data_IF_894093921720
#
_entry.id   IF_894093921720
#
_cell.length_a   1.000
_cell.length_b   1.000
_cell.length_c   1.000
_cell.angle_alpha   90.00
_cell.angle_beta   90.00
_cell.angle_gamma   90.00
#
_symmetry.space_group_name_H-M   'P 1'
#
loop_
_entity.id
_entity.type
_entity.pdbx_description
1 polymer ?
#
# COMPACT_ATOMS: atom_id res chain seq x y z
N UNK A 1 -47.14 27.99 -37.29
CA UNK A 1 -47.33 28.88 -37.81
C UNK A 1 -45.83 30.07 -37.64
N UNK A 2 -45.23 29.83 -38.69
CA UNK A 2 -44.32 30.94 -39.16
C UNK A 2 -43.09 30.52 -38.24
N UNK A 3 -41.85 30.64 -39.05
CA UNK A 3 -40.86 30.62 -40.08
C UNK A 3 -40.20 31.76 -40.01
N UNK A 4 -38.85 31.58 -40.51
CA UNK A 4 -37.57 32.99 -40.51
C UNK A 4 -36.58 32.56 -40.09
N UNK A 5 -36.02 32.06 -41.14
CA UNK A 5 -34.70 32.64 -42.00
C UNK A 5 -33.71 33.18 -41.59
N UNK A 6 -32.34 32.87 -41.84
CA UNK A 6 -31.51 32.82 -42.90
C UNK A 6 -30.48 34.10 -42.95
N UNK A 7 -29.61 33.27 -43.24
CA UNK A 7 -27.94 34.34 -44.17
C UNK A 7 -27.13 34.44 -43.38
N UNK A 8 -25.92 33.66 -43.26
CA UNK A 8 -24.90 33.96 -44.72
C UNK A 8 -23.93 34.70 -44.82
N UNK A 9 -22.85 34.22 -45.25
CA UNK A 9 -22.16 34.81 -46.64
C UNK A 9 -20.81 35.07 -46.40
N UNK A 10 -19.84 34.27 -46.44
CA UNK A 10 -18.38 34.16 -47.38
C UNK A 10 -17.42 35.61 -47.04
N UNK A 11 -16.14 34.95 -46.95
CA UNK A 11 -14.64 34.75 -48.32
C UNK A 11 -14.75 35.76 -48.30
N UNK A 12 -12.82 35.71 -47.51
CA UNK A 12 -12.03 36.02 -49.02
C UNK A 12 -10.32 35.75 -48.67
N UNK A 13 -10.04 34.79 -49.20
CA UNK A 13 -8.44 34.40 -49.84
C UNK A 13 -7.97 35.76 -50.34
N UNK A 14 -6.65 36.01 -49.51
CA UNK A 14 -5.75 36.69 -50.54
C UNK A 14 -4.07 36.14 -50.10
N UNK A 15 -3.62 35.27 -50.92
CA UNK A 15 -2.51 35.27 -51.26
C UNK A 15 -1.33 36.70 -51.83
N UNK A 16 -0.28 36.76 -51.29
CA UNK A 16 0.81 36.89 -51.55
C UNK A 16 2.26 36.76 -51.87
N UNK A 17 2.41 36.00 -53.19
CA UNK A 17 3.93 35.85 -53.38
C UNK A 17 4.50 36.83 -53.75
N UNK A 18 5.92 37.23 -53.53
CA UNK A 18 6.89 37.86 -54.32
C UNK A 18 8.41 37.20 -54.29
N UNK A 19 8.54 36.69 -55.56
CA UNK A 19 9.96 36.49 -55.14
C UNK A 19 10.86 38.07 -55.98
N UNK A 20 11.98 38.14 -55.73
CA UNK A 20 12.90 38.74 -56.35
C UNK A 20 14.53 38.82 -55.69
N UNK A 21 15.51 38.30 -56.89
CA UNK A 21 16.76 38.39 -57.04
C UNK A 21 17.79 39.05 -57.12
N UNK A 22 18.36 39.10 -56.89
CA UNK A 22 19.92 39.35 -57.41
C UNK A 22 21.03 39.66 -57.20
N UNK A 23 22.39 38.72 -56.95
CA UNK A 23 23.69 39.32 -57.15
C UNK A 23 24.24 40.79 -56.72
N UNK A 24 25.63 40.18 -56.37
CA UNK A 24 26.73 40.82 -56.82
C UNK A 24 27.78 41.22 -56.17
N UNK A 25 29.61 40.94 -56.39
CA UNK A 25 30.19 41.49 -56.07
C UNK A 25 31.13 40.92 -54.66
N UNK A 26 32.06 40.58 -55.14
CA UNK A 26 33.29 40.11 -53.55
C UNK A 26 34.31 40.98 -53.31
N UNK A 27 34.83 41.06 -52.85
CA UNK A 27 36.20 41.29 -51.77
C UNK A 27 36.47 40.19 -50.95
N UNK A 28 37.94 40.01 -50.93
CA UNK A 28 38.39 38.98 -49.93
C UNK A 28 38.78 39.99 -48.88
N UNK A 29 38.26 39.04 -47.79
CA UNK A 29 39.31 39.56 -46.31
C UNK A 29 39.39 38.72 -45.75
N UNK A 30 40.39 38.14 -44.83
CA UNK A 30 40.82 37.03 -43.89
C UNK A 30 40.33 37.34 -42.46
N UNK A 31 39.41 36.27 -42.35
CA UNK A 31 38.46 35.93 -41.70
C UNK A 31 39.55 34.89 -40.22
N UNK A 32 39.63 35.74 -39.45
CA UNK A 32 39.97 35.18 -38.02
C UNK A 32 39.03 34.20 -37.42
N UNK A 33 39.09 32.89 -36.86
CA UNK A 33 38.37 32.12 -36.79
C UNK A 33 37.67 32.53 -34.84
N UNK A 34 36.73 32.83 -34.73
CA UNK A 34 36.18 33.18 -33.57
C UNK A 34 35.21 32.34 -32.97
N UNK A 35 36.67 31.00 -32.06
CA UNK A 35 35.58 30.14 -31.60
C UNK A 35 34.79 30.36 -30.51
N UNK A 36 33.28 30.47 -30.96
CA UNK A 36 32.30 30.58 -30.32
C UNK A 36 32.24 29.52 -29.48
N UNK A 37 32.22 29.43 -27.85
CA UNK A 37 32.00 27.97 -26.90
C UNK A 37 30.58 27.74 -27.21
N UNK A 38 30.03 26.23 -27.98
CA UNK A 38 29.67 25.46 -28.12
C UNK A 38 28.58 25.17 -26.87
N UNK A 39 27.71 25.51 -26.75
CA UNK A 39 26.79 25.12 -25.10
C UNK A 39 27.06 23.69 -24.72
N UNK A 40 27.66 23.25 -23.71
CA UNK A 40 27.97 22.26 -22.72
C UNK A 40 26.75 21.42 -22.76
N UNK A 41 26.16 20.40 -23.46
CA UNK A 41 24.96 19.72 -23.16
C UNK A 41 25.64 18.86 -21.62
N UNK A 42 24.41 19.27 -21.04
CA UNK A 42 24.45 18.86 -19.60
C UNK A 42 23.78 16.98 -19.51
N UNK A 43 25.13 16.47 -18.81
CA UNK A 43 25.28 15.04 -19.06
C UNK A 43 23.49 14.88 -18.73
N UNK A 44 22.95 13.96 -19.76
CA UNK A 44 21.91 12.96 -19.49
C UNK A 44 22.02 12.06 -18.61
N UNK A 45 21.17 12.09 -17.63
CA UNK A 45 21.33 10.89 -16.32
C UNK A 45 21.73 9.94 -16.99
N UNK A 46 22.94 8.73 -16.84
CA UNK A 46 23.52 7.72 -16.97
C UNK A 46 22.46 6.96 -16.35
N UNK A 47 21.62 6.28 -17.13
CA UNK A 47 20.57 5.14 -16.47
C UNK A 47 21.28 4.18 -16.72
N UNK A 48 22.10 3.17 -15.82
CA UNK A 48 22.71 1.67 -15.36
C UNK A 48 21.81 0.96 -16.10
N UNK A 49 22.28 -0.13 -17.26
CA UNK A 49 21.80 -1.04 -17.81
C UNK A 49 20.96 -2.23 -16.23
N UNK A 50 19.61 -2.06 -16.30
CA UNK A 50 18.94 -3.04 -15.39
C UNK A 50 18.01 -2.41 -13.87
N UNK A 51 18.31 -0.90 -14.26
CA UNK A 51 17.01 -0.26 -13.34
C UNK A 51 16.17 -0.29 -14.20
N UNK A 52 14.79 -0.71 -13.63
CA UNK A 52 14.05 -0.03 -13.76
C UNK A 52 13.27 1.43 -13.62
N UNK A 53 12.83 2.03 -14.79
CA UNK A 53 12.72 3.65 -14.78
C UNK A 53 11.25 4.10 -13.28
N UNK A 54 10.60 3.32 -12.58
CA UNK A 54 9.63 3.69 -11.77
C UNK A 54 10.10 2.55 -10.51
N UNK A 55 9.27 3.15 -9.68
CA UNK A 55 9.52 2.09 -8.12
C UNK A 55 7.81 1.84 -7.76
N UNK A 56 7.30 0.62 -7.34
CA UNK A 56 5.89 0.68 -6.99
C UNK A 56 6.13 1.59 -5.23
N UNK A 57 4.88 2.20 -5.31
CA UNK A 57 5.21 3.23 -3.73
C UNK A 57 5.27 2.58 -2.33
N UNK A 58 4.25 1.46 -2.51
CA UNK A 58 3.92 0.88 -1.44
C UNK A 58 5.68 -0.46 -0.82
N UNK A 59 5.86 -0.50 -2.18
CA UNK A 59 7.20 -1.67 -2.05
C UNK A 59 8.06 -2.24 -2.19
N UNK A 60 8.78 -0.11 -3.11
CA UNK A 60 9.88 -0.20 -3.46
C UNK A 60 10.24 -0.96 -4.77
N UNK A 61 9.54 -2.11 -5.50
CA UNK A 61 10.00 -3.03 -6.42
C UNK A 61 10.12 -2.01 -7.14
N UNK A 62 11.24 -2.52 -8.51
CA UNK A 62 10.67 -1.50 -9.83
C UNK A 62 10.15 -1.80 -10.72
N UNK A 63 8.97 -1.14 -11.79
CA UNK A 63 8.62 -1.11 -12.47
C UNK A 63 8.54 -0.76 -14.04
N UNK A 64 8.22 -1.32 -14.98
CA UNK A 64 8.18 -0.50 -16.32
C UNK A 64 7.41 0.77 -16.68
N UNK A 65 6.13 0.55 -15.86
CA UNK A 65 5.25 1.65 -15.43
C UNK A 65 4.67 2.62 -14.67
N UNK A 66 4.48 3.54 -14.34
CA UNK A 66 3.93 4.57 -12.98
C UNK A 66 2.93 3.12 -12.36
N UNK A 67 2.89 3.32 -10.81
CA UNK A 67 2.04 2.61 -10.25
C UNK A 67 0.77 4.04 -10.19
N UNK A 68 0.11 4.29 -10.61
CA UNK A 68 -1.05 5.27 -10.28
C UNK A 68 -2.07 4.63 -9.62
N UNK A 69 -2.59 3.61 -10.15
CA UNK A 69 -3.73 2.91 -9.86
C UNK A 69 -3.95 2.72 -8.14
N UNK A 70 -5.43 3.36 -7.72
CA UNK A 70 -5.70 3.42 -6.06
C UNK A 70 -6.15 2.58 -5.88
N UNK A 71 -4.99 2.14 -4.38
CA UNK A 71 -4.93 1.00 -3.93
C UNK A 71 -6.18 0.47 -3.02
N UNK A 72 -6.53 -0.78 -2.97
CA UNK A 72 -7.58 -1.50 -2.27
C UNK A 72 -7.19 -1.93 -1.22
N UNK A 73 -7.78 -1.31 -0.26
CA UNK A 73 -7.57 -1.89 1.49
C UNK A 73 -9.18 -2.85 2.18
N UNK A 74 -8.07 -4.22 1.93
CA UNK A 74 -9.55 -5.34 1.97
C UNK A 74 -9.33 -5.35 3.69
N UNK A 75 -10.43 -5.65 4.52
CA UNK A 75 -10.50 -6.46 5.98
C UNK A 75 -10.91 -7.83 5.81
N UNK A 76 -9.50 -8.34 6.08
CA UNK A 76 -9.37 -9.86 6.30
C UNK A 76 -9.44 -11.04 7.78
N UNK A 77 -10.31 -11.55 7.34
CA UNK A 77 -10.68 -12.25 9.15
C UNK A 77 -9.41 -12.96 9.27
N UNK A 78 -8.82 -13.11 10.37
CA UNK A 78 -7.78 -13.58 11.20
C UNK A 78 -8.20 -14.86 11.89
N UNK A 79 -9.26 -14.82 12.48
CA UNK A 79 -9.79 -16.23 13.33
C UNK A 79 -9.67 -17.29 12.47
N UNK A 80 -9.47 -18.86 13.55
CA UNK A 80 -9.06 -19.67 13.20
C UNK A 80 -9.46 -20.30 11.58
N UNK A 81 -10.99 -20.67 12.38
CA UNK A 81 -12.03 -20.78 10.84
C UNK A 81 -11.76 -19.98 9.79
N UNK A 82 -11.08 -19.50 10.04
CA UNK A 82 -10.91 -18.43 8.36
C UNK A 82 -9.68 -18.69 7.74
N UNK A 83 -8.23 -19.53 8.40
CA UNK A 83 -7.06 -19.81 7.65
C UNK A 83 -7.18 -21.19 7.58
N UNK A 84 -6.77 -21.31 6.12
CA UNK A 84 -6.07 -20.15 5.43
C UNK A 84 -6.41 -19.42 4.66
N UNK A 85 -5.91 -17.67 4.51
CA UNK A 85 -6.57 -16.93 3.51
C UNK A 85 -6.48 -17.19 2.42
N UNK A 86 -7.08 -16.90 1.48
CA UNK A 86 -6.85 -16.53 0.34
C UNK A 86 -6.52 -14.77 0.04
N UNK A 87 -5.22 -14.47 -1.23
CA UNK A 87 -4.73 -13.62 -1.56
C UNK A 87 -3.90 -12.70 -0.70
N UNK A 88 -3.43 -13.24 0.54
CA UNK A 88 -2.67 -12.16 1.14
C UNK A 88 -1.00 -12.76 0.67
N UNK A 89 -0.59 -13.58 -0.05
CA UNK A 89 0.51 -13.50 -0.70
C UNK A 89 0.71 -12.32 -2.04
N UNK A 90 -0.32 -12.04 -2.57
CA UNK A 90 -0.06 -10.98 -3.48
C UNK A 90 -0.60 -9.89 -2.92
N UNK A 91 -0.52 -8.99 -1.65
CA UNK A 91 -0.80 -7.89 -1.12
C UNK A 91 0.57 -7.42 -1.05
N UNK A 92 0.51 -5.74 -1.54
CA UNK A 92 1.96 -5.23 -1.23
C UNK A 92 2.03 -4.81 0.51
N UNK A 93 1.44 -4.75 1.31
CA UNK A 93 1.51 -3.91 2.71
C UNK A 93 -0.01 -5.05 3.42
N UNK A 94 0.57 -5.60 4.84
CA UNK A 94 -0.12 -6.24 5.06
C UNK A 94 -0.09 -5.23 6.70
N UNK A 95 -1.22 -5.46 7.14
CA UNK A 95 -1.46 -4.68 8.86
C UNK A 95 -2.22 -6.23 9.79
N UNK A 96 -1.43 -6.18 11.33
CA UNK A 96 -2.12 -6.93 11.71
C UNK A 96 -2.23 -6.32 12.67
N UNK A 97 -3.69 -6.32 13.17
CA UNK A 97 -4.07 -5.57 14.78
C UNK A 97 -5.31 -6.01 15.88
N UNK A 98 -4.95 -6.21 16.78
CA UNK A 98 -6.55 -6.62 17.54
C UNK A 98 -7.78 -6.07 17.10
N UNK A 99 -8.89 -7.13 17.40
CA UNK A 99 -10.37 -7.05 17.15
C UNK A 99 -10.63 -7.51 18.57
N UNK A 100 -11.65 -7.38 18.53
CA UNK A 100 -12.69 -8.13 19.69
C UNK A 100 -12.47 -9.52 19.96
N UNK A 101 -12.71 -9.68 21.50
CA UNK A 101 -12.20 -10.63 22.08
C UNK A 101 -10.93 -11.04 21.99
N UNK A 102 -9.99 -10.60 21.47
CA UNK A 102 -8.24 -10.48 21.48
C UNK A 102 -7.82 -11.46 19.90
N UNK A 103 -8.60 -11.42 19.55
CA UNK A 103 -8.56 -12.07 18.05
C UNK A 103 -7.73 -11.35 17.09
N UNK A 104 -7.17 -11.18 16.42
CA UNK A 104 -6.26 -10.21 15.48
C UNK A 104 -7.31 -9.65 14.02
N UNK A 105 -7.42 -8.69 13.31
CA UNK A 105 -8.13 -8.95 11.92
C UNK A 105 -6.26 -8.59 10.80
N UNK A 106 -5.96 -8.50 9.91
CA UNK A 106 -5.68 -8.11 9.22
C UNK A 106 -6.06 -7.09 7.92
N UNK A 107 -5.46 -6.04 7.65
CA UNK A 107 -5.83 -5.00 6.65
C UNK A 107 -5.07 -5.38 5.18
N UNK A 108 -5.43 -5.95 4.36
CA UNK A 108 -4.24 -6.58 3.10
C UNK A 108 -4.48 -5.28 2.30
N UNK A 109 -3.16 -4.27 1.84
CA UNK A 109 -3.39 -3.30 0.73
C UNK A 109 -2.47 -3.77 -0.68
N UNK A 110 -3.45 -3.63 -1.51
CA UNK A 110 -3.20 -4.03 -2.93
C UNK A 110 -3.40 -3.01 -3.82
N UNK A 111 -1.92 -2.65 -4.84
CA UNK A 111 -1.60 -1.98 -5.82
C UNK A 111 -1.09 -2.42 -7.17
N UNK A 112 0.27 -2.53 -6.22
CA UNK A 112 1.36 -3.07 -8.11
C UNK A 112 1.07 -4.56 -8.03
N UNK A 113 0.04 -5.66 -7.59
CA UNK A 113 0.07 -6.78 -7.68
C UNK A 113 -0.92 -6.75 -9.35
N UNK A 114 -0.59 -7.88 -10.57
CA UNK A 114 -1.01 -8.46 -11.60
C UNK A 114 -2.04 -9.46 -11.16
N UNK A 115 -2.44 -10.24 -10.18
CA UNK A 115 -3.07 -11.45 -9.81
C UNK A 115 -4.21 -11.08 -9.25
N UNK A 116 -5.11 -9.98 -10.48
CA UNK A 116 -6.53 -9.27 -10.35
C UNK A 116 -7.37 -9.87 -9.82
N UNK A 117 -7.38 -11.39 -10.58
CA UNK A 117 -9.05 -12.66 -10.21
C UNK A 117 -8.88 -13.35 -9.88
N UNK A 118 -7.16 -13.33 -8.57
CA UNK A 118 -7.42 -14.15 -7.60
C UNK A 118 -8.17 -14.14 -6.08
N UNK A 119 -8.87 -14.95 -5.76
CA UNK A 119 -9.55 -15.18 -4.89
C UNK A 119 -8.72 -13.94 -3.09
N UNK A 120 -9.65 -12.96 -2.76
CA UNK A 120 -9.27 -12.25 -1.38
C UNK A 120 -10.57 -12.66 -0.39
N UNK A 121 -10.06 -13.14 0.66
CA UNK A 121 -10.52 -13.18 2.14
C UNK A 121 -10.22 -14.33 2.64
N UNK A 122 -10.92 -14.50 3.97
CA UNK A 122 -12.54 -14.52 3.85
C UNK A 122 -11.99 -12.84 4.64
N UNK A 123 -13.49 -12.36 3.82
CA UNK A 123 -13.44 -10.74 4.36
C UNK A 123 -14.27 -10.41 5.26
N UNK A 124 -13.88 -9.41 6.17
CA UNK A 124 -14.89 -9.41 7.41
C UNK A 124 -15.11 -7.77 7.74
N UNK A 125 -15.71 -7.73 8.96
CA UNK A 125 -15.98 -6.01 9.34
C UNK A 125 -15.37 -4.96 9.52
N UNK A 126 -15.24 -3.85 9.29
CA UNK A 126 -14.62 -2.43 9.38
C UNK A 126 -14.53 -2.12 10.99
N UNK A 127 -13.74 -1.46 11.23
CA UNK A 127 -13.52 -0.91 12.52
C UNK A 127 -12.73 0.67 12.15
N UNK A 128 -12.82 2.22 13.28
CA UNK A 128 -12.54 3.28 12.87
C UNK A 128 -10.97 3.17 12.46
N UNK A 129 -10.27 2.07 13.46
CA UNK A 129 -9.01 2.28 13.64
C UNK A 129 -8.23 1.40 11.98
N UNK A 130 -9.40 0.72 11.89
CA UNK A 130 -9.01 -0.14 10.42
C UNK A 130 -9.18 0.85 9.24
N UNK A 131 -10.11 1.51 9.07
CA UNK A 131 -10.03 2.83 8.31
C UNK A 131 -8.79 3.56 8.37
N UNK A 132 -8.64 4.02 9.75
CA UNK A 132 -7.52 4.74 9.47
C UNK A 132 -6.26 4.71 8.88
N UNK A 133 -6.33 3.13 8.75
CA UNK A 133 -4.67 2.42 7.85
C UNK A 133 -4.72 2.50 6.58
N UNK A 134 -6.27 1.95 6.20
CA UNK A 134 -6.78 1.57 5.08
C UNK A 134 -6.35 3.28 4.20
N UNK A 135 -6.74 4.19 5.00
CA UNK A 135 -7.05 5.71 4.72
C UNK A 135 -5.71 6.21 4.10
N UNK A 136 -4.56 6.17 5.27
CA UNK A 136 -3.42 6.43 5.35
C UNK A 136 -3.12 6.61 3.34
N UNK A 137 -3.13 5.19 2.91
CA UNK A 137 -2.79 4.55 1.42
C UNK A 137 -3.61 5.44 0.36
N UNK A 138 -4.98 6.37 0.81
CA UNK A 138 -5.44 6.57 -0.08
C UNK A 138 -6.22 5.64 -0.56
N UNK A 139 -6.76 4.26 -0.19
CA UNK A 139 -7.25 3.57 -0.56
C UNK A 139 -8.86 3.24 -0.89
N UNK A 140 -9.26 2.42 -1.51
CA UNK A 140 -10.91 2.26 -1.16
C UNK A 140 -10.75 1.22 -0.56
N UNK A 141 -11.92 1.16 0.56
CA UNK A 141 -12.06 0.38 1.62
C UNK A 141 -12.91 -1.11 1.64
N UNK A 142 -12.63 -2.14 1.50
CA UNK A 142 -13.47 -3.11 1.18
C UNK A 142 -13.57 -4.35 2.19
N UNK A 143 -14.87 -4.17 2.78
CA UNK A 143 -15.29 -5.03 4.07
C UNK A 143 -16.57 -5.53 3.81
N UNK A 144 -17.13 -6.25 5.17
CA UNK A 144 -18.30 -6.75 5.28
C UNK A 144 -18.80 -6.67 6.81
N UNK A 145 -19.65 -5.26 6.63
CA UNK A 145 -20.46 -4.88 8.03
C UNK A 145 -19.33 -3.87 8.79
N UNK A 146 -19.44 -3.28 9.60
CA UNK A 146 -18.56 -2.45 10.72
C UNK A 146 -19.61 -1.71 11.82
N UNK A 147 -18.78 -1.63 12.83
CA UNK A 147 -19.41 -0.76 14.18
C UNK A 147 -20.29 0.42 13.31
N UNK A 148 -21.06 0.70 14.72
CA UNK A 148 -21.86 1.81 13.98
C UNK A 148 -20.74 3.60 13.68
N UNK A 149 -19.71 3.32 14.57
CA UNK A 149 -18.96 4.37 14.72
C UNK A 149 -18.09 4.25 13.30
N UNK A 150 -17.52 3.11 12.82
CA UNK A 150 -17.22 3.33 11.76
C UNK A 150 -18.20 3.42 10.35
N UNK A 151 -19.35 2.82 10.26
CA UNK A 151 -20.54 3.53 9.08
C UNK A 151 -20.19 4.80 9.36
N UNK A 152 -20.29 5.54 10.84
CA UNK A 152 -20.54 6.93 11.02
C UNK A 152 -19.28 7.62 10.06
N UNK A 153 -18.44 7.50 10.15
CA UNK A 153 -16.93 7.58 9.74
C UNK A 153 -17.09 7.54 8.35
N UNK A 154 -17.63 6.38 7.85
CA UNK A 154 -17.44 6.16 5.91
C UNK A 154 -18.66 6.92 5.49
N UNK A 155 -19.74 7.15 6.23
CA UNK A 155 -21.02 8.20 5.60
C UNK A 155 -21.17 9.57 5.81
N UNK A 156 -20.66 10.06 7.05
CA UNK A 156 -20.46 11.12 7.39
C UNK A 156 -18.93 12.01 6.32
N UNK A 157 -18.43 11.47 6.55
CA UNK A 157 -16.92 11.84 6.24
C UNK A 157 -16.55 11.87 4.58
N UNK A 158 -17.66 10.72 4.02
CA UNK A 158 -17.94 10.06 2.59
C UNK A 158 -16.58 9.63 1.88
N UNK A 159 -15.87 8.53 2.75
CA UNK A 159 -15.22 7.97 2.97
C UNK A 159 -15.00 6.82 1.61
N UNK A 160 -14.19 6.21 0.37
CA UNK A 160 -14.25 5.44 -0.84
C UNK A 160 -14.56 3.85 -0.16
N UNK A 161 -15.63 3.41 0.23
CA UNK A 161 -15.50 1.76 0.38
C UNK A 161 -16.95 1.10 -0.07
N UNK A 162 -16.27 -0.07 0.13
CA UNK A 162 -17.10 -1.36 -0.80
C UNK A 162 -17.51 -2.18 0.21
N UNK A 163 -18.79 -1.88 0.56
CA UNK A 163 -19.36 -2.85 2.16
C UNK A 163 -20.53 -4.31 1.40
N UNK A 164 -20.18 -5.31 1.10
CA UNK A 164 -20.67 -6.36 1.10
C UNK A 164 -22.51 -6.42 1.43
N UNK A 165 -22.56 -5.97 2.82
CA UNK A 165 -24.27 -5.95 3.28
C UNK A 165 -24.67 -4.51 2.71
N UNK A 166 -24.18 -3.07 2.90
CA UNK A 166 -25.11 -1.88 2.40
C UNK A 166 -24.86 -1.34 1.06
N UNK A 167 -24.04 -1.76 0.23
CA UNK A 167 -23.50 -1.04 -0.92
C UNK A 167 -23.20 -1.77 -1.71
N UNK A 168 -22.51 -2.67 -1.82
CA UNK A 168 -21.11 -4.08 -2.95
C UNK A 168 -21.41 -4.65 -3.06
N UNK A 169 -23.02 -5.01 -2.57
CA UNK A 169 -22.86 -7.17 -2.37
C UNK A 169 -22.63 -7.97 -3.67
N UNK A 170 -22.64 -7.31 -5.04
CA UNK A 170 -22.89 -7.25 -6.33
C UNK A 170 -21.26 -8.34 -6.43
N UNK A 171 -20.02 -7.39 -5.94
CA UNK A 171 -18.71 -7.68 -6.26
C UNK A 171 -18.13 -8.77 -4.99
N UNK A 172 -19.11 -9.18 -4.56
CA UNK A 172 -18.28 -9.89 -3.21
C UNK A 172 -19.61 -11.51 -3.76
N UNK A 173 -18.63 -12.63 -3.40
CA UNK A 173 -19.71 -14.00 -3.06
C UNK A 173 -19.28 -14.64 -1.96
N UNK A 174 -19.93 -15.72 -1.87
CA UNK A 174 -19.69 -16.80 -0.57
C UNK A 174 -19.43 -18.03 -1.00
N UNK A 175 -18.15 -18.29 -0.56
CA UNK A 175 -17.78 -19.58 -1.31
C UNK A 175 -18.92 -20.54 -0.05
N UNK A 176 -18.97 -21.78 -0.88
CA UNK A 176 -19.78 -23.15 -0.24
C UNK A 176 -18.80 -23.74 0.83
N UNK A 177 -17.11 -23.70 0.50
CA UNK A 177 -16.36 -24.60 1.33
C UNK A 177 -16.20 -24.50 2.54
N UNK A 178 -16.63 -23.35 3.39
CA UNK A 178 -16.66 -22.95 4.10
C UNK A 178 -17.98 -22.20 5.02
N UNK A 179 -18.31 -22.30 6.15
CA UNK A 179 -19.80 -21.76 6.84
C UNK A 179 -19.44 -20.16 7.03
N UNK A 180 -20.73 -19.64 6.82
CA UNK A 180 -20.86 -18.34 7.32
C UNK A 180 -20.69 -17.88 8.95
N UNK A 181 -19.88 -17.23 9.31
CA UNK A 181 -19.21 -15.85 8.56
C UNK A 181 -18.03 -15.72 8.31
N UNK A 182 -17.01 -17.05 7.54
CA UNK A 182 -16.02 -17.30 7.30
C UNK A 182 -15.36 -17.55 6.18
N UNK A 183 -16.10 -16.82 5.02
CA UNK A 183 -16.56 -17.46 3.90
C UNK A 183 -17.38 -16.41 2.55
N UNK A 184 -16.46 -15.46 2.69
CA UNK A 184 -17.10 -14.06 2.25
C UNK A 184 -15.46 -14.02 1.65
N UNK A 185 -15.75 -13.80 -0.18
CA UNK A 185 -14.51 -13.35 -0.82
C UNK A 185 -14.81 -12.26 -1.58
N UNK A 186 -14.01 -12.23 -2.73
CA UNK A 186 -13.19 -10.82 -3.27
C UNK A 186 -12.79 -10.88 -4.44
N UNK A 187 -12.33 -10.05 -5.53
CA UNK A 187 -10.92 -10.09 -6.40
C UNK A 187 -10.84 -8.77 -6.45
N UNK A 188 -9.61 -8.43 -7.12
CA UNK A 188 -9.45 -7.34 -7.26
C UNK A 188 -10.32 -6.41 -8.49
N UNK A 189 -10.39 -7.51 -9.41
CA UNK A 189 -11.10 -6.47 -10.75
C UNK A 189 -12.95 -6.22 -10.38
N UNK A 190 -13.51 -7.39 -9.70
CA UNK A 190 -14.64 -7.11 -9.12
C UNK A 190 -14.12 -5.96 -7.89
N UNK A 191 -13.12 -5.64 -7.25
CA UNK A 191 -13.38 -4.42 -6.31
C UNK A 191 -13.28 -3.41 -7.45
N UNK A 192 -12.47 -3.06 -8.23
CA UNK A 192 -12.16 -1.86 -8.65
C UNK A 192 -13.26 -1.32 -9.84
N UNK A 193 -13.91 -2.13 -10.31
CA UNK A 193 -15.15 -2.17 -11.07
C UNK A 193 -16.15 -1.64 -10.12
N UNK A 194 -16.48 -2.67 -8.86
CA UNK A 194 -17.22 -1.45 -7.88
C UNK A 194 -16.74 -0.13 -7.11
N UNK A 195 -15.38 0.15 -7.34
CA UNK A 195 -15.04 1.36 -7.31
C UNK A 195 -15.47 1.93 -8.16
N UNK A 196 -15.17 1.89 -9.81
CA UNK A 196 -15.42 2.54 -10.68
C UNK A 196 -16.91 2.89 -10.92
N UNK A 197 -18.35 2.40 -10.49
CA UNK A 197 -19.53 2.04 -10.73
C UNK A 197 -19.85 2.86 -9.45
N UNK A 198 -19.18 3.14 -8.33
CA UNK A 198 -19.08 3.91 -7.29
C UNK A 198 -18.76 5.84 -7.93
N UNK A 199 -17.67 5.75 -9.04
CA UNK A 199 -17.68 6.95 -9.37
C UNK A 199 -16.07 7.15 -8.18
N UNK A 200 -15.65 6.29 -7.63
CA UNK A 200 -14.09 6.96 -7.05
C UNK A 200 -13.55 6.75 -8.01
N UNK A 201 -12.62 7.79 -7.65
CA UNK A 201 -11.54 8.34 -8.28
C UNK A 201 -10.18 6.68 -8.53
N UNK A 202 -9.94 6.61 -9.76
CA UNK A 202 -9.15 5.19 -10.02
C UNK A 202 -7.60 5.39 -10.06
N UNK A 203 -7.55 6.57 -9.77
CA UNK A 203 -6.28 7.28 -9.58
C UNK A 203 -5.78 8.00 -8.50
N UNK A 204 -4.40 7.71 -7.77
CA UNK A 204 -4.26 8.46 -6.52
C UNK A 204 -2.75 8.68 -6.72
N UNK A 205 -1.94 10.02 -6.16
CA UNK A 205 -0.51 9.91 -5.83
C UNK A 205 -0.77 9.22 -4.75
N UNK A 206 -0.03 7.69 -4.10
CA UNK A 206 0.46 7.05 -3.51
C UNK A 206 1.25 7.49 -2.41
N UNK A 207 1.08 8.01 -0.99
CA UNK A 207 2.13 8.37 -0.50
C UNK A 207 3.61 6.71 0.25
N UNK A 208 4.35 6.95 -0.65
CA UNK A 208 5.69 6.14 -0.46
C UNK A 208 6.16 6.21 0.44
N UNK A 209 7.05 5.20 1.08
CA UNK A 209 7.94 4.62 1.93
C UNK A 209 9.19 5.31 1.27
N UNK A 210 10.24 5.19 1.95
CA UNK A 210 11.40 5.56 1.60
C UNK A 210 12.09 4.01 1.72
N UNK A 211 12.39 3.83 0.65
CA UNK A 211 13.64 2.29 0.05
C UNK A 211 15.00 2.12 -0.18
N UNK A 212 15.42 1.20 0.02
CA UNK A 212 17.19 1.28 -0.26
C UNK A 212 17.62 -1.08 0.15
N UNK A 213 18.06 -0.59 -0.83
CA UNK A 213 18.50 -2.42 -0.94
C UNK A 213 19.12 -2.66 0.51
N UNK A 214 20.20 -1.61 1.22
CA UNK A 214 20.19 -2.67 2.53
C UNK A 214 19.53 -1.76 3.73
N UNK A 215 18.50 -1.75 3.34
CA UNK A 215 17.18 -0.86 4.25
C UNK A 215 17.90 -0.04 5.24
N UNK A 216 17.63 -0.47 6.14
CA UNK A 216 18.30 0.25 7.66
C UNK A 216 19.70 0.32 8.14
N UNK A 217 20.57 0.73 7.41
CA UNK A 217 21.59 0.36 7.22
C UNK A 217 22.41 0.06 8.44
N UNK A 218 21.95 0.75 9.74
CA UNK A 218 22.46 0.37 11.06
C UNK A 218 21.91 -0.51 11.59
N UNK A 219 21.27 -1.42 11.04
CA UNK A 219 20.74 -2.83 12.02
C UNK A 219 22.08 -3.42 12.21
N UNK A 220 22.38 -3.72 13.81
CA UNK A 220 23.40 -4.77 14.28
C UNK A 220 22.81 -6.16 15.28
N UNK A 221 21.51 -5.94 15.54
CA UNK A 221 21.39 -6.93 15.99
C UNK A 221 20.59 -8.29 15.65
N UNK A 222 21.08 -9.02 15.65
CA UNK A 222 20.46 -10.66 14.74
C UNK A 222 19.32 -10.54 15.17
N UNK A 223 18.56 -11.11 14.11
CA UNK A 223 16.71 -11.24 14.51
C UNK A 223 16.78 -12.17 13.56
N UNK A 224 17.15 -13.33 13.36
CA UNK A 224 16.67 -14.38 12.23
C UNK A 224 14.99 -15.33 12.66
N UNK A 225 14.74 -15.27 13.78
CA UNK A 225 13.38 -15.56 14.51
C UNK A 225 12.74 -14.41 15.14
N UNK A 226 11.65 -14.41 14.86
CA UNK A 226 10.81 -13.19 15.55
C UNK A 226 9.44 -13.87 15.92
N UNK A 227 9.35 -13.40 17.14
CA UNK A 227 8.05 -13.98 17.52
C UNK A 227 7.31 -12.99 18.54
N UNK A 228 5.70 -13.07 17.83
CA UNK A 228 5.01 -11.53 18.26
C UNK A 228 3.71 -12.09 18.99
N UNK A 229 3.79 -11.86 20.42
CA UNK A 229 2.15 -12.68 20.99
C UNK A 229 1.34 -10.95 21.59
N UNK A 230 0.30 -11.23 21.18
CA UNK A 230 -0.80 -10.23 21.30
C UNK A 230 -1.41 -10.18 22.49
N UNK A 231 -2.63 -10.55 22.65
CA UNK A 231 -3.15 -10.33 24.00
C UNK A 231 -3.91 -12.27 24.24
N UNK A 232 -3.94 -13.42 23.11
CA UNK A 232 -4.66 -14.29 23.82
C UNK A 232 -3.09 -15.62 23.17
N UNK A 233 -2.93 -16.45 24.67
CA UNK A 233 -2.18 -17.49 24.88
C UNK A 233 -1.79 -18.16 23.68
N UNK A 234 -2.81 -18.42 23.03
CA UNK A 234 -3.23 -19.93 22.20
C UNK A 234 -2.84 -19.09 20.58
N UNK A 235 -2.43 -17.46 20.81
CA UNK A 235 -2.15 -17.05 19.35
C UNK A 235 -1.06 -16.22 19.88
N UNK A 236 0.17 -17.00 18.85
CA UNK A 236 1.33 -16.33 18.34
C UNK A 236 1.72 -16.44 16.98
N UNK A 237 2.42 -15.31 16.33
CA UNK A 237 2.77 -15.35 15.26
C UNK A 237 4.24 -15.30 15.31
N UNK A 238 4.74 -15.80 14.02
CA UNK A 238 6.08 -16.17 14.59
C UNK A 238 6.60 -16.10 12.89
N UNK A 239 8.01 -15.89 12.65
CA UNK A 239 8.42 -15.66 11.32
C UNK A 239 9.95 -16.20 11.48
N UNK A 240 10.42 -16.71 10.13
CA UNK A 240 11.89 -17.20 10.47
C UNK A 240 12.46 -16.50 9.20
N UNK A 241 13.73 -16.46 9.35
CA UNK A 241 14.09 -15.53 8.04
C UNK A 241 15.22 -16.71 7.15
N UNK A 242 14.46 -17.00 6.00
CA UNK A 242 15.29 -17.60 4.97
C UNK A 242 16.45 -16.83 3.88
N UNK A 243 17.83 -16.94 4.74
CA UNK A 243 18.89 -16.17 3.59
C UNK A 243 18.80 -16.46 2.43
N UNK A 244 18.22 -17.51 1.81
CA UNK A 244 18.13 -17.68 0.24
C UNK A 244 17.58 -16.84 0.06
N UNK A 245 16.37 -17.09 0.09
CA UNK A 245 15.21 -15.98 -0.62
C UNK A 245 14.87 -14.47 -0.06
N UNK A 246 15.62 -14.21 1.40
CA UNK A 246 15.90 -12.97 2.16
C UNK A 246 14.72 -12.17 2.60
N UNK A 247 14.22 -13.56 3.17
CA UNK A 247 12.32 -13.16 3.25
C UNK A 247 12.64 -14.00 4.73
N UNK A 248 11.56 -13.10 4.89
CA UNK A 248 10.59 -13.87 6.71
C UNK A 248 9.75 -14.51 6.65
N UNK A 249 9.38 -15.76 6.71
CA UNK A 249 8.51 -16.75 5.98
C UNK A 249 8.07 -16.76 7.42
N UNK A 250 6.51 -16.42 7.07
CA UNK A 250 5.74 -16.70 8.65
C UNK A 250 4.81 -17.49 8.91
N UNK A 251 4.98 -17.79 10.41
CA UNK A 251 3.86 -18.74 10.80
C UNK A 251 2.76 -18.46 11.58
N UNK A 252 1.92 -19.31 12.34
CA UNK A 252 0.82 -19.23 13.33
C UNK A 252 1.01 -20.28 14.12
N UNK A 253 1.18 -20.06 15.51
CA UNK A 253 1.25 -21.16 16.27
C UNK A 253 2.09 -22.26 16.00
N UNK A 254 3.20 -22.20 15.55
CA UNK A 254 4.30 -22.96 14.50
C UNK A 254 3.62 -23.64 13.57
N UNK A 255 2.55 -23.50 12.79
CA UNK A 255 2.04 -24.05 11.49
C UNK A 255 2.29 -22.54 10.35
N UNK A 256 2.88 -22.83 9.09
CA UNK A 256 2.91 -22.63 8.19
C UNK A 256 1.58 -21.90 7.59
N UNK A 257 1.92 -20.12 7.80
CA UNK A 257 0.93 -19.66 7.60
C UNK A 257 0.84 -19.47 5.87
N UNK A 258 -0.20 -20.55 5.26
CA UNK A 258 0.00 -20.20 3.41
C UNK A 258 -1.11 -19.74 3.12
N UNK A 259 -0.73 -19.09 1.66
CA UNK A 259 -2.18 -18.58 0.86
C UNK A 259 -2.67 -19.41 0.14
N UNK A 260 -3.84 -19.40 0.46
CA UNK A 260 -4.83 -20.90 -0.25
C UNK A 260 -4.99 -20.63 -1.82
N UNK A 261 -4.67 -19.61 -2.39
CA UNK A 261 -4.68 -19.57 -4.00
C UNK A 261 -3.58 -20.09 -4.13
N UNK A 262 -2.53 -20.61 -3.44
CA UNK A 262 -1.40 -21.18 -4.42
C UNK A 262 -0.19 -21.94 -3.48
N UNK A 263 -0.64 -22.45 -2.00
CA UNK A 263 -0.22 -22.83 -1.12
C UNK A 263 1.36 -22.57 -0.51
N UNK A 264 1.74 -20.81 -1.21
CA UNK A 264 3.01 -20.24 -0.67
C UNK A 264 2.68 -20.09 1.15
N UNK A 265 3.75 -20.08 1.29
CA UNK A 265 3.86 -19.75 2.94
C UNK A 265 3.82 -18.23 2.87
N UNK A 266 3.36 -17.60 3.63
CA UNK A 266 3.48 -15.89 3.24
C UNK A 266 4.92 -15.83 3.85
N UNK A 267 5.21 -14.37 3.35
CA UNK A 267 6.39 -13.66 3.75
C UNK A 267 6.74 -12.44 3.46
N UNK A 268 7.97 -11.92 3.97
CA UNK A 268 7.79 -10.47 3.56
C UNK A 268 9.40 -9.73 3.85
N UNK A 269 9.78 -9.03 3.33
CA UNK A 269 11.02 -8.36 3.35
C UNK A 269 11.13 -7.35 5.04
N UNK A 270 10.25 -7.00 5.00
CA UNK A 270 9.88 -6.59 6.44
C UNK A 270 8.80 -6.70 7.27
N UNK A 271 9.30 -6.62 8.65
CA UNK A 271 8.66 -6.79 9.72
C UNK A 271 8.74 -5.55 10.52
N UNK A 272 7.50 -5.12 10.60
CA UNK A 272 7.18 -3.64 11.59
C UNK A 272 6.89 -3.63 12.98
N UNK A 273 7.00 -3.84 14.08
CA UNK A 273 6.05 -4.10 15.15
C UNK A 273 5.97 -2.53 15.61
N UNK A 274 4.53 -2.68 16.22
CA UNK A 274 4.07 -1.33 16.33
C UNK A 274 3.83 -1.10 18.23
N UNK A 275 4.02 -0.43 19.25
CA UNK A 275 3.30 -0.53 20.26
C UNK A 275 2.22 1.05 20.51
N UNK A 276 1.16 0.76 20.18
CA UNK A 276 -0.23 1.34 20.19
C UNK A 276 -0.88 1.66 21.34
N UNK A 277 -1.76 2.48 21.84
CA UNK A 277 -2.73 2.59 22.90
C UNK A 277 -3.79 2.07 22.63
N UNK A 278 -4.47 0.68 23.27
CA UNK A 278 -5.33 -0.07 22.95
C UNK A 278 -6.57 0.25 24.20
N UNK A 279 -8.07 0.46 23.99
CA UNK A 279 -9.33 0.93 24.83
C UNK A 279 -10.37 -0.33 24.27
N UNK A 280 -10.53 -0.95 25.53
CA UNK A 280 -11.80 -1.44 25.19
C UNK A 280 -13.05 -0.45 25.57
N UNK A 281 -13.79 -0.19 24.41
CA UNK A 281 -15.34 0.36 24.50
C UNK A 281 -16.68 -0.21 24.98
N UNK A 282 -16.70 -1.31 25.24
CA UNK A 282 -18.03 -1.66 25.54
C UNK A 282 -17.57 -3.03 25.68
N UNK A 283 -19.04 -3.62 26.27
CA UNK A 283 -19.22 -5.24 26.52
C UNK A 283 -18.72 -6.18 25.39
N UNK A 284 -19.02 -5.83 24.45
CA UNK A 284 -18.86 -6.73 23.26
C UNK A 284 -16.99 -6.40 22.75
N UNK A 285 -16.27 -6.01 23.45
CA UNK A 285 -15.15 -6.20 23.15
C UNK A 285 -14.27 -4.92 22.26
N UNK A 286 -15.13 -3.95 22.04
CA UNK A 286 -15.06 -3.40 20.47
C UNK A 286 -13.71 -2.45 21.28
N UNK A 287 -12.38 -2.07 20.10
CA UNK A 287 -11.73 -1.25 20.73
C UNK A 287 -11.58 0.11 20.03
N UNK A 288 -10.96 0.67 20.66
CA UNK A 288 -10.33 2.19 20.08
C UNK A 288 -8.66 1.92 19.92
N UNK A 289 -7.79 1.80 18.66
CA UNK A 289 -6.73 1.91 18.71
C UNK A 289 -6.37 3.42 18.41
N UNK A 290 -5.13 3.77 19.31
CA UNK A 290 -4.76 5.02 18.95
C UNK A 290 -3.59 5.06 17.74
N UNK A 291 -3.72 5.64 16.52
CA UNK A 291 -2.42 5.15 15.01
C UNK A 291 -2.40 6.85 14.82
N UNK A 292 -1.98 7.65 16.16
CA UNK A 292 -1.77 9.65 15.89
C UNK A 292 -0.95 9.55 17.24
N UNK A 293 -0.68 9.19 18.41
CA UNK A 293 0.08 9.62 19.24
C UNK A 293 1.47 9.30 19.22
N UNK A 294 1.83 8.67 18.00
CA UNK A 294 3.07 7.56 17.96
C UNK A 294 3.95 6.70 18.93
N UNK A 295 5.12 6.13 19.28
CA UNK A 295 5.02 5.44 20.14
C UNK A 295 6.24 4.16 19.67
N UNK A 296 6.32 4.00 20.34
CA UNK A 296 7.90 2.59 20.14
C UNK A 296 7.77 1.67 19.08
N UNK A 297 8.90 1.38 18.83
CA UNK A 297 8.53 0.44 17.15
C UNK A 297 9.99 -0.52 16.93
N UNK A 298 9.87 -1.20 16.44
CA UNK A 298 10.83 -2.62 16.27
C UNK A 298 10.80 -2.85 14.45
N UNK A 299 11.75 -2.82 13.84
CA UNK A 299 11.92 -2.77 12.09
C UNK A 299 12.85 -3.98 12.27
N UNK A 300 12.62 -4.92 11.37
CA UNK A 300 13.11 -6.15 11.24
C UNK A 300 13.11 -6.65 9.46
N UNK A 301 14.43 -6.67 9.52
CA UNK A 301 15.10 -6.86 8.06
C UNK A 301 15.99 -7.39 7.96
N UNK A 302 16.77 -8.12 6.58
CA UNK A 302 17.64 -8.93 6.20
C UNK A 302 18.50 -9.62 7.85
N UNK A 303 17.26 -10.54 8.34
CA UNK A 303 18.01 -11.24 9.88
C UNK A 303 18.11 -10.29 10.94
N UNK A 304 18.02 -9.09 10.94
CA UNK A 304 18.37 -8.20 11.57
C UNK A 304 17.10 -7.03 12.32
N UNK A 305 17.44 -6.83 13.59
CA UNK A 305 16.09 -5.89 14.37
C UNK A 305 17.23 -4.95 14.11
N UNK A 306 16.22 -3.14 14.52
CA UNK A 306 16.36 -2.28 14.43
C UNK A 306 15.81 -1.81 15.43
N UNK A 307 15.66 -1.28 17.19
CA UNK A 307 14.88 0.08 17.70
C UNK A 307 14.72 1.40 17.09
N UNK A 308 13.42 1.47 17.24
CA UNK A 308 13.02 2.62 16.43
C UNK A 308 11.64 3.51 17.02
N UNK A 309 11.02 4.39 16.65
CA UNK A 309 9.98 4.88 17.15
C UNK A 309 8.98 4.93 15.45
N UNK A 310 7.67 5.33 15.84
CA UNK A 310 6.96 5.32 14.59
C UNK A 310 5.97 6.53 15.22
N UNK A 311 5.76 7.19 13.75
CA UNK A 311 5.00 8.76 13.96
C UNK A 311 4.01 8.51 12.93
N UNK A 312 2.69 9.40 13.26
CA UNK A 312 1.98 9.81 11.85
C UNK A 312 2.61 10.84 11.52
N UNK A 313 3.06 11.26 10.19
CA UNK A 313 3.39 11.90 9.41
C UNK A 313 2.43 12.70 9.00
N UNK A 314 2.89 14.10 8.24
CA UNK A 314 1.68 15.26 7.49
C UNK A 314 0.99 14.75 6.76
N UNK A 315 1.76 13.47 5.74
CA UNK A 315 0.88 13.21 4.51
C UNK A 315 0.20 12.07 5.10
N UNK A 316 -0.26 11.77 6.72
CA UNK A 316 -0.88 10.75 6.90
C UNK A 316 -0.17 9.02 6.89
N UNK A 317 0.84 9.10 6.54
CA UNK A 317 1.32 7.40 6.51
C UNK A 317 1.92 7.84 8.23
N UNK A 318 1.85 5.85 8.40
CA UNK A 318 2.95 5.83 9.40
C UNK A 318 4.14 5.61 8.94
N UNK A 319 5.00 6.72 9.49
CA UNK A 319 6.71 6.17 9.42
C UNK A 319 7.36 5.51 10.56
N UNK A 320 8.62 5.14 10.62
CA UNK A 320 9.27 4.49 10.75
C UNK A 320 10.55 5.18 11.27
N UNK A 321 10.76 5.72 12.48
CA UNK A 321 11.74 6.47 12.82
C UNK A 321 13.18 6.54 13.81
N UNK A 322 14.21 6.50 13.67
CA UNK A 322 15.11 6.52 14.13
C UNK A 322 16.05 8.26 14.46
N UNK A 323 16.33 8.54 15.28
CA UNK A 323 16.64 10.02 15.62
C UNK A 323 16.16 11.13 14.98
N UNK A 324 15.10 11.13 14.77
CA UNK A 324 14.38 12.02 13.66
C UNK A 324 14.56 11.81 12.48
N UNK A 325 14.75 10.63 11.96
CA UNK A 325 15.05 10.74 10.58
C UNK A 325 14.37 9.41 10.03
N UNK A 326 13.36 8.72 8.86
CA UNK A 326 12.65 7.89 8.28
C UNK A 326 13.56 6.92 8.43
N UNK A 327 13.48 5.55 8.76
CA UNK A 327 14.48 4.70 8.13
C UNK A 327 13.77 3.92 6.77
N UNK A 328 14.77 3.28 6.11
CA UNK A 328 14.75 2.77 4.75
C UNK A 328 14.29 1.50 4.93
N UNK A 329 12.56 1.30 4.53
CA UNK A 329 12.50 -0.08 3.90
C UNK A 329 13.53 -0.92 3.03
N UNK A 330 13.57 -2.45 3.18
CA UNK A 330 14.01 -3.31 1.91
C UNK A 330 13.07 -3.21 0.69
N UNK A 331 13.52 -3.31 -0.59
CA UNK A 331 11.92 -3.81 -1.59
C UNK A 331 11.37 -4.74 -1.32
N UNK A 332 10.62 -4.98 -1.32
CA UNK A 332 9.37 -6.02 -1.18
C UNK A 332 8.73 -5.87 0.05
N UNK A 333 7.66 -6.60 0.08
CA UNK A 333 6.53 -6.82 1.11
C UNK A 333 6.79 -6.31 2.50
N UNK A 334 5.84 -5.58 3.17
CA UNK A 334 6.05 -5.47 4.16
C UNK A 334 4.52 -5.50 5.47
N UNK A 335 4.79 -6.35 6.41
CA UNK A 335 3.74 -6.49 7.41
C UNK A 335 4.07 -5.54 8.47
N UNK A 336 3.32 -5.28 8.82
CA UNK A 336 3.32 -4.22 10.42
C UNK A 336 2.16 -4.94 11.23
N UNK A 337 2.71 -4.80 12.74
CA UNK A 337 2.23 -5.82 13.73
C UNK A 337 1.83 -4.66 14.99
N UNK A 338 0.47 -4.03 15.15
CA UNK A 338 -0.04 -3.31 16.15
C UNK A 338 0.03 -3.96 17.33
N UNK A 339 0.62 -3.94 18.37
CA UNK A 339 0.59 -4.54 19.46
C UNK A 339 0.04 -3.33 21.00
N UNK A 340 -0.58 -4.08 21.63
CA UNK A 340 -0.82 -2.49 22.75
C UNK A 340 0.54 -2.20 23.47
N UNK A 341 0.16 -1.15 24.24
CA UNK A 341 1.45 -0.71 24.49
C UNK A 341 1.03 -0.31 26.23
N UNK A 342 0.51 -1.12 26.82
CA UNK A 342 0.05 -0.97 28.14
C UNK A 342 1.12 -1.92 28.89
N UNK A 343 1.98 -2.93 28.35
CA UNK A 343 3.62 -3.10 28.37
C UNK A 343 4.25 -2.19 27.55
N UNK A 344 6.06 -3.26 27.89
CA UNK A 344 6.64 -2.62 27.00
C UNK A 344 6.44 -3.34 25.45
N UNK A 345 6.91 -2.69 24.22
CA UNK A 345 6.93 -3.64 23.26
C UNK A 345 7.50 -4.89 23.14
N UNK A 346 8.80 -4.74 24.17
CA UNK A 346 9.74 -6.29 24.25
C UNK A 346 9.21 -7.11 25.33
N UNK A 347 7.93 -6.86 25.45
CA UNK A 347 7.39 -7.63 26.61
C UNK A 347 5.90 -8.71 25.02
N UNK A 348 5.60 -8.01 24.02
CA UNK A 348 5.23 -8.50 23.00
C UNK A 348 5.95 -9.33 22.21
N UNK A 349 7.60 -9.05 21.83
CA UNK A 349 7.86 -9.37 20.81
C UNK A 349 9.30 -10.30 21.56
N UNK A 350 9.77 -11.25 20.86
CA UNK A 350 10.54 -12.15 21.53
C UNK A 350 11.61 -12.53 20.14
N UNK A 351 12.96 -12.35 19.55
CA UNK A 351 13.80 -12.31 18.79
C UNK A 351 15.02 -13.00 19.33
N UNK A 352 16.08 -13.45 18.15
CA UNK A 352 17.25 -14.01 18.13
C UNK A 352 17.70 -14.36 16.92
#
# INVERSE_FOLDING_TARGET
MKLGKRIGLTSSILLLLVLLAACGGGSKGEAVPSTSPEPSALPSPSVSPGSLPYQAPLTGVGRQTEALERPIAVMINNLKPARPQSGLSNADVVWEVLAEGGITRLVALFQSTDAITDSIGPIRSIRPYLINIGESYGAVLAHAGGSNDAYAILQQQKKPYLDEISNAGAYFWRSKERKAPHNLYSDLEKLRSGAEKKNYKQDTAVPAYVFAENGAAEATTPATAVTIHFTLKDYKVSYAYDEASKLYKRSINDEAHIDLNNNEQLAASNLVVLAASHKTLDNEGRLAVDLQAGGDAMLFQQGRMTEASWVRAPDNMIRIVKDGKELALVPGKTFFHIVPNTKSIADHVMYG
#
